data_IF_829940158232
#
_entry.id   IF_829940158232
#
_cell.length_a   1.000
_cell.length_b   1.000
_cell.length_c   1.000
_cell.angle_alpha   90.00
_cell.angle_beta   90.00
_cell.angle_gamma   90.00
#
_symmetry.space_group_name_H-M   'P 1'
#
loop_
_entity.id
_entity.type
_entity.pdbx_description
1 polymer ?
#
# COMPACT_ATOMS: atom_id res chain seq x y z
N UNK A 1 -14.88 8.29 102.10
CA UNK A 1 -13.36 7.61 102.47
C UNK A 1 -13.15 6.70 101.37
N UNK A 2 -12.30 6.45 100.42
CA UNK A 2 -11.39 7.70 99.84
C UNK A 2 -10.79 7.73 98.37
N UNK A 3 -10.67 8.77 98.10
CA UNK A 3 -9.39 9.04 96.95
C UNK A 3 -9.01 8.02 96.84
N UNK A 4 -7.98 7.60 95.40
CA UNK A 4 -7.08 8.54 94.43
C UNK A 4 -6.92 7.89 93.47
N UNK A 5 -7.18 8.49 92.69
CA UNK A 5 -6.26 8.51 90.89
C UNK A 5 -4.45 8.65 91.45
N UNK A 6 -3.65 8.11 90.61
CA UNK A 6 -2.54 8.14 89.68
C UNK A 6 -2.57 8.19 88.27
N UNK A 7 -1.87 8.60 87.24
CA UNK A 7 -1.67 8.55 86.18
C UNK A 7 -0.80 7.95 85.10
N UNK A 8 -0.86 7.39 84.04
CA UNK A 8 -0.09 7.45 83.06
C UNK A 8 0.90 6.68 82.40
N UNK A 9 0.96 6.12 81.02
CA UNK A 9 1.63 6.72 80.08
C UNK A 9 1.77 6.10 78.63
N UNK A 10 1.64 6.97 78.01
CA UNK A 10 1.63 6.54 76.47
C UNK A 10 2.93 6.52 75.83
N UNK A 11 2.98 5.43 75.31
CA UNK A 11 4.07 5.23 74.16
C UNK A 11 3.91 5.21 72.72
N UNK A 12 4.66 6.17 71.74
CA UNK A 12 4.08 6.45 70.46
C UNK A 12 5.66 5.89 69.99
N UNK A 13 4.96 4.99 69.46
CA UNK A 13 6.57 4.18 68.75
C UNK A 13 5.80 3.48 67.40
N UNK A 14 4.64 3.91 66.56
CA UNK A 14 3.96 2.68 65.61
C UNK A 14 3.55 4.19 64.59
N UNK A 15 4.40 4.70 64.44
CA UNK A 15 4.15 5.36 63.24
C UNK A 15 5.62 5.85 62.09
N UNK A 16 7.33 5.50 62.64
CA UNK A 16 8.36 5.43 61.48
C UNK A 16 8.68 4.07 60.54
N UNK A 17 8.15 3.57 60.87
CA UNK A 17 8.53 1.69 59.64
C UNK A 17 7.00 1.98 58.65
N UNK A 18 6.25 2.73 58.91
CA UNK A 18 5.06 2.65 57.79
C UNK A 18 5.33 3.25 56.07
N UNK A 19 6.08 4.52 56.66
CA UNK A 19 6.34 5.30 55.83
C UNK A 19 7.63 4.92 54.43
N UNK A 20 8.40 3.87 54.94
CA UNK A 20 9.30 3.81 53.80
C UNK A 20 8.88 2.77 53.37
N UNK A 21 8.16 2.03 53.59
CA UNK A 21 7.64 0.93 52.58
C UNK A 21 6.61 1.67 51.35
N UNK A 22 6.03 2.12 51.80
CA UNK A 22 4.94 2.99 50.51
C UNK A 22 5.82 3.61 49.29
N UNK A 23 6.72 4.30 49.73
CA UNK A 23 7.63 5.21 48.72
C UNK A 23 8.38 3.92 47.71
N UNK A 24 8.98 2.70 48.37
CA UNK A 24 9.67 1.93 48.00
C UNK A 24 8.52 1.10 46.48
N UNK A 25 7.67 1.05 46.58
CA UNK A 25 6.21 0.76 45.76
C UNK A 25 5.83 1.34 44.50
N UNK A 26 6.30 3.27 44.93
CA UNK A 26 5.56 3.85 44.32
C UNK A 26 6.23 3.83 43.21
N UNK A 27 7.81 4.08 43.54
CA UNK A 27 8.46 3.66 42.38
C UNK A 27 8.75 2.50 41.22
N UNK A 28 8.81 1.09 41.94
CA UNK A 28 8.23 0.27 40.97
C UNK A 28 6.91 -0.21 40.04
N UNK A 29 6.11 0.86 40.73
CA UNK A 29 5.01 0.88 40.02
C UNK A 29 4.98 2.50 38.85
N UNK A 30 6.33 3.06 39.15
CA UNK A 30 6.43 4.37 38.27
C UNK A 30 7.32 3.58 36.80
N UNK A 31 8.27 2.89 37.44
CA UNK A 31 8.84 1.98 36.64
C UNK A 31 7.88 1.09 35.64
N UNK A 32 7.51 0.14 36.18
CA UNK A 32 6.17 -0.65 35.43
C UNK A 32 5.74 0.12 34.24
N UNK A 33 5.12 1.54 34.94
CA UNK A 33 4.28 2.25 33.95
C UNK A 33 5.14 2.70 32.79
N UNK A 34 6.43 3.30 32.60
CA UNK A 34 7.04 3.91 31.77
C UNK A 34 7.73 2.79 31.45
N UNK A 35 7.57 2.15 31.24
CA UNK A 35 8.42 0.42 30.56
C UNK A 35 7.50 0.46 29.87
N UNK A 36 5.52 0.46 30.56
CA UNK A 36 5.01 -0.15 29.39
C UNK A 36 4.44 1.00 28.23
N UNK A 37 4.47 2.10 28.80
CA UNK A 37 4.54 3.77 27.71
C UNK A 37 5.71 3.23 26.72
N UNK A 38 6.82 3.13 27.02
CA UNK A 38 7.71 2.64 25.82
C UNK A 38 7.83 1.99 25.15
N UNK A 39 7.11 0.74 24.85
CA UNK A 39 6.62 -0.84 23.96
C UNK A 39 4.91 0.22 23.34
N UNK A 40 4.43 1.21 23.78
CA UNK A 40 3.52 1.74 23.34
C UNK A 40 3.67 2.20 21.42
N UNK A 41 5.34 3.03 22.21
CA UNK A 41 5.56 4.29 20.97
C UNK A 41 6.16 3.07 19.75
N UNK A 42 6.54 1.47 19.89
CA UNK A 42 6.99 1.14 18.20
C UNK A 42 5.43 1.11 17.49
N UNK A 43 5.24 2.18 16.81
CA UNK A 43 4.54 2.35 15.71
C UNK A 43 5.15 1.75 14.44
N UNK A 44 5.29 0.39 13.70
CA UNK A 44 5.76 0.32 12.50
C UNK A 44 5.64 1.20 12.02
N UNK A 45 6.82 2.03 11.93
CA UNK A 45 6.43 3.11 10.50
C UNK A 45 7.53 1.75 9.32
N UNK A 46 6.70 1.27 8.52
CA UNK A 46 7.02 0.67 7.35
C UNK A 46 7.28 1.99 6.55
N UNK A 47 8.71 1.39 6.01
CA UNK A 47 9.46 2.35 5.14
C UNK A 47 8.53 2.27 3.88
N UNK A 48 7.57 3.29 3.67
CA UNK A 48 6.68 3.71 2.31
C UNK A 48 8.24 4.23 1.76
N UNK A 49 8.96 3.66 1.05
CA UNK A 49 9.77 3.42 -0.47
C UNK A 49 9.35 4.63 -1.05
N UNK A 50 10.08 5.42 -1.97
CA UNK A 50 9.76 6.49 -2.80
C UNK A 50 8.73 6.09 -4.12
N UNK A 51 7.85 5.07 -3.73
CA UNK A 51 6.56 4.40 -5.05
C UNK A 51 5.42 5.33 -3.91
N UNK A 52 4.94 6.26 -4.79
CA UNK A 52 3.46 6.54 -4.69
C UNK A 52 2.99 7.31 -5.99
N UNK A 53 1.64 7.07 -5.65
CA UNK A 53 0.64 8.16 -7.02
C UNK A 53 0.42 9.51 -6.69
N UNK A 54 1.27 10.18 -7.53
CA UNK A 54 0.97 11.45 -7.22
C UNK A 54 0.19 12.00 -7.71
N UNK A 55 -0.38 12.33 -8.74
CA UNK A 55 -2.08 12.28 -9.40
C UNK A 55 -2.77 11.42 -9.09
N UNK A 56 -4.19 11.60 -9.62
CA UNK A 56 -5.02 10.57 -9.84
C UNK A 56 -6.13 11.26 -9.66
N UNK A 57 -7.08 11.08 -11.25
CA UNK A 57 -7.75 12.17 -11.68
C UNK A 57 -8.73 11.40 -12.62
N UNK A 58 -10.18 11.25 -12.31
CA UNK A 58 -11.22 10.14 -12.93
C UNK A 58 -12.24 11.02 -13.73
N UNK A 59 -12.65 11.07 -14.64
CA UNK A 59 -13.68 11.72 -15.63
C UNK A 59 -14.34 10.93 -15.82
N UNK A 60 -16.00 11.61 -15.25
CA UNK A 60 -17.18 10.66 -15.77
C UNK A 60 -17.39 10.80 -17.11
N UNK A 61 -18.13 10.67 -18.21
CA UNK A 61 -17.88 11.11 -19.95
C UNK A 61 -19.59 9.98 -19.91
N UNK A 62 -20.13 10.06 -21.17
CA UNK A 62 -21.26 8.94 -21.72
C UNK A 62 -20.64 7.74 -22.04
N UNK A 63 -19.43 7.77 -22.32
CA UNK A 63 -18.54 6.08 -22.60
C UNK A 63 -18.11 5.36 -21.67
N UNK A 64 -18.54 6.07 -20.41
CA UNK A 64 -17.72 5.70 -19.06
C UNK A 64 -16.72 6.59 -18.38
N UNK A 65 -16.03 5.34 -17.46
CA UNK A 65 -15.44 6.46 -16.49
C UNK A 65 -13.97 6.17 -17.01
N UNK A 66 -13.33 7.49 -17.23
CA UNK A 66 -12.00 7.66 -17.73
C UNK A 66 -10.71 7.96 -16.33
N UNK A 67 -10.26 7.26 -16.01
CA UNK A 67 -8.85 7.32 -15.40
C UNK A 67 -7.27 7.58 -15.66
N UNK A 68 -7.37 9.16 -15.10
CA UNK A 68 -6.08 9.31 -15.82
C UNK A 68 -4.90 9.52 -14.62
N UNK A 69 -3.59 8.46 -14.30
CA UNK A 69 -3.15 9.47 -12.87
C UNK A 69 -1.19 9.17 -13.37
N UNK A 70 -0.64 9.62 -11.91
CA UNK A 70 1.33 9.72 -12.43
C UNK A 70 1.68 8.92 -11.47
N UNK A 71 2.37 8.05 -11.60
CA UNK A 71 3.31 6.99 -10.92
C UNK A 71 4.54 7.73 -10.30
N UNK A 72 4.68 7.54 -9.28
CA UNK A 72 6.08 8.03 -8.52
C UNK A 72 7.25 7.10 -8.20
N UNK A 73 7.66 6.19 -8.85
CA UNK A 73 8.31 5.03 -8.31
C UNK A 73 9.85 5.12 -8.87
N UNK A 74 10.48 4.10 -8.19
CA UNK A 74 11.85 3.82 -8.63
C UNK A 74 11.68 1.91 -8.52
N UNK A 75 12.50 1.67 -9.28
CA UNK A 75 12.72 -0.04 -9.56
C UNK A 75 13.43 -0.15 -8.48
N UNK A 76 13.12 -1.13 -7.68
CA UNK A 76 14.24 -2.18 -6.04
C UNK A 76 15.29 -2.72 -7.41
N UNK A 77 16.81 -2.24 -6.55
CA UNK A 77 17.86 -2.56 -6.85
C UNK A 77 17.51 -3.96 -7.61
N UNK A 78 17.07 -5.26 -7.09
CA UNK A 78 17.11 -6.45 -7.32
C UNK A 78 16.39 -6.79 -8.57
N UNK A 79 15.26 -6.18 -8.54
CA UNK A 79 14.25 -6.16 -9.47
C UNK A 79 15.08 -5.71 -11.44
N UNK A 80 16.09 -4.43 -11.24
CA UNK A 80 16.68 -4.14 -11.76
C UNK A 80 18.27 -5.35 -12.29
N UNK A 81 18.26 -5.78 -11.46
CA UNK A 81 19.65 -6.46 -11.78
C UNK A 81 18.79 -7.89 -11.97
N UNK A 82 17.90 -7.98 -11.71
CA UNK A 82 16.96 -9.38 -12.64
C UNK A 82 16.50 -8.87 -14.02
N UNK A 83 16.07 -7.63 -14.55
CA UNK A 83 16.05 -7.42 -15.77
C UNK A 83 17.50 -7.48 -16.48
N UNK A 84 18.30 -6.90 -15.97
CA UNK A 84 19.52 -6.71 -17.10
C UNK A 84 19.97 -8.61 -17.13
N UNK A 85 19.50 -9.04 -16.29
CA UNK A 85 19.87 -10.65 -16.33
C UNK A 85 18.74 -11.72 -17.48
N UNK A 86 18.02 -10.50 -18.13
CA UNK A 86 17.16 -10.70 -19.17
C UNK A 86 16.04 -11.70 -18.02
N UNK A 87 15.78 -11.34 -17.36
CA UNK A 87 14.52 -11.96 -16.83
C UNK A 87 13.64 -11.02 -16.87
N UNK A 88 11.83 -11.33 -17.20
CA UNK A 88 10.99 -10.58 -17.61
C UNK A 88 10.73 -10.37 -16.06
N UNK A 89 9.50 -8.74 -15.91
CA UNK A 89 9.25 -8.15 -14.81
C UNK A 89 7.81 -7.98 -15.54
N UNK A 90 6.66 -8.48 -14.49
CA UNK A 90 5.26 -8.20 -14.84
C UNK A 90 4.97 -7.35 -13.89
N UNK A 91 3.87 -6.42 -14.19
CA UNK A 91 3.63 -4.96 -13.54
C UNK A 91 2.24 -5.36 -14.01
N UNK A 92 1.31 -5.04 -12.43
CA UNK A 92 -0.54 -4.68 -12.74
C UNK A 92 -0.83 -3.54 -11.97
N UNK A 93 -1.70 -3.01 -12.91
CA UNK A 93 -2.39 -1.76 -12.76
C UNK A 93 -3.59 -2.35 -12.65
N UNK A 94 -4.44 -2.15 -11.25
CA UNK A 94 -5.77 -2.79 -10.95
C UNK A 94 -6.41 -1.30 -10.53
N UNK A 95 -7.83 -0.73 -11.41
CA UNK A 95 -8.74 -0.34 -11.06
C UNK A 95 -9.60 -0.64 -10.07
N UNK A 96 -10.39 -0.28 -8.98
CA UNK A 96 -11.79 -1.03 -8.90
C UNK A 96 -12.52 0.23 -8.38
N UNK A 97 -14.13 0.54 -8.76
CA UNK A 97 -14.87 1.47 -8.57
C UNK A 97 -15.96 0.84 -7.44
N UNK A 98 -16.01 0.94 -6.36
CA UNK A 98 -16.60 1.10 -5.34
C UNK A 98 -18.00 1.43 -4.97
N UNK A 99 -18.90 0.99 -4.36
CA UNK A 99 -20.00 1.67 -4.19
C UNK A 99 -20.15 1.40 -2.66
N UNK A 100 -20.22 2.93 -2.41
CA UNK A 100 -19.98 3.06 -0.66
C UNK A 100 -21.64 2.39 -0.23
N UNK A 101 -21.59 1.77 0.45
CA UNK A 101 -22.70 1.42 1.52
C UNK A 101 -23.31 1.00 3.15
N UNK A 102 -23.65 1.70 3.72
CA UNK A 102 -24.00 1.92 5.25
C UNK A 102 -23.84 1.21 6.10
N UNK A 103 -24.10 -0.08 5.93
CA UNK A 103 -24.75 -1.39 6.41
C UNK A 103 -24.01 -3.09 6.24
N UNK A 104 -23.45 -2.64 5.27
CA UNK A 104 -22.42 -3.84 4.67
C UNK A 104 -21.37 -3.37 3.64
N UNK A 105 -20.38 -4.09 3.42
CA UNK A 105 -19.10 -4.24 2.92
C UNK A 105 -19.87 -3.27 1.49
N UNK A 106 -18.33 -2.56 1.11
CA UNK A 106 -18.29 -1.70 -0.16
C UNK A 106 -18.59 -2.65 -1.47
N UNK A 107 -19.46 -2.19 -2.22
CA UNK A 107 -19.74 -3.69 -3.43
C UNK A 107 -18.88 -3.17 -4.62
N UNK A 108 -18.08 -4.04 -4.95
CA UNK A 108 -17.74 -3.40 -6.19
C UNK A 108 -18.31 -3.79 -7.34
N UNK A 109 -18.68 -2.41 -8.03
CA UNK A 109 -19.27 -1.79 -8.96
C UNK A 109 -18.74 -2.51 -10.83
N UNK A 110 -17.32 -2.37 -10.67
CA UNK A 110 -16.45 -2.12 -12.05
C UNK A 110 -15.17 -2.61 -11.49
N UNK A 111 -14.24 -3.57 -12.47
CA UNK A 111 -13.04 -3.75 -11.90
C UNK A 111 -12.00 -4.23 -13.36
N UNK A 112 -10.92 -3.11 -13.56
CA UNK A 112 -10.19 -3.10 -14.72
C UNK A 112 -8.76 -3.31 -14.10
N UNK A 113 -8.14 -4.01 -15.25
CA UNK A 113 -7.05 -4.21 -14.82
C UNK A 113 -5.71 -4.38 -16.30
N UNK A 114 -4.58 -3.68 -16.08
CA UNK A 114 -3.85 -3.39 -17.11
C UNK A 114 -2.79 -4.42 -16.94
N UNK A 115 -2.14 -5.01 -17.37
CA UNK A 115 -0.83 -5.32 -17.73
C UNK A 115 0.29 -4.70 -18.00
N UNK A 116 1.36 -5.26 -17.54
CA UNK A 116 2.39 -4.00 -18.38
C UNK A 116 3.60 -5.45 -17.81
N UNK A 117 4.70 -5.56 -19.01
CA UNK A 117 5.43 -6.39 -18.80
C UNK A 117 6.99 -5.87 -19.63
N UNK A 118 8.07 -5.65 -18.59
CA UNK A 118 9.22 -4.95 -18.92
C UNK A 118 10.10 -5.80 -18.92
N UNK A 119 11.46 -6.09 -20.12
CA UNK A 119 12.10 -6.75 -20.47
C UNK A 119 13.12 -6.38 -21.12
N UNK A 120 14.68 -6.67 -20.50
CA UNK A 120 16.00 -6.39 -21.09
C UNK A 120 16.46 -7.15 -22.28
N UNK A 121 17.09 -6.47 -23.38
CA UNK A 121 17.73 -7.70 -24.32
C UNK A 121 19.33 -7.43 -24.07
N UNK A 122 20.04 -8.32 -23.44
CA UNK A 122 21.38 -8.49 -23.42
C UNK A 122 22.20 -7.71 -24.93
N UNK A 123 21.29 -8.92 -25.67
CA UNK A 123 22.27 -8.53 -27.05
C UNK A 123 22.18 -7.36 -27.73
N UNK A 124 21.14 -6.52 -27.57
CA UNK A 124 20.46 -5.08 -28.53
C UNK A 124 20.70 -3.81 -27.74
N UNK A 125 20.81 -4.28 -25.86
CA UNK A 125 20.82 -3.75 -25.85
C UNK A 125 19.64 -2.76 -25.34
N UNK A 126 18.68 -3.48 -25.46
CA UNK A 126 16.73 -2.56 -25.42
C UNK A 126 16.24 -3.13 -24.57
N UNK A 127 15.19 -1.79 -23.71
CA UNK A 127 14.17 -2.09 -22.72
C UNK A 127 12.75 -2.15 -24.17
N UNK A 128 11.96 -3.50 -23.43
CA UNK A 128 10.92 -3.86 -24.15
C UNK A 128 9.80 -3.55 -23.23
N UNK A 129 9.02 -2.95 -23.15
CA UNK A 129 7.86 -2.45 -22.65
C UNK A 129 6.43 -3.28 -23.52
N UNK A 130 5.72 -3.86 -22.80
CA UNK A 130 4.37 -4.16 -23.42
C UNK A 130 3.29 -3.96 -22.61
N UNK A 131 2.17 -3.54 -22.49
CA UNK A 131 1.35 -2.83 -22.00
C UNK A 131 -0.28 -3.41 -23.00
N UNK A 132 -1.10 -4.58 -21.89
CA UNK A 132 -2.07 -4.98 -22.51
C UNK A 132 -3.03 -5.10 -21.55
N UNK A 133 -4.09 -4.76 -21.98
CA UNK A 133 -6.18 -5.07 -21.24
C UNK A 133 -6.13 -6.32 -20.35
N UNK A 134 -5.53 -7.46 -21.11
CA UNK A 134 -5.56 -9.09 -21.06
C UNK A 134 -4.17 -10.06 -20.61
N UNK A 135 -4.69 -10.55 -19.63
CA UNK A 135 -3.26 -11.20 -18.91
C UNK A 135 -1.91 -11.75 -19.94
N UNK A 136 -0.74 -11.27 -19.87
CA UNK A 136 0.06 -11.80 -20.47
C UNK A 136 0.97 -12.99 -19.76
N UNK A 137 -0.20 -13.88 -20.13
CA UNK A 137 0.25 -15.15 -19.79
C UNK A 137 0.82 -16.09 -21.07
N UNK A 138 2.37 -15.82 -21.65
CA UNK A 138 2.63 -16.87 -22.92
C UNK A 138 3.89 -16.20 -23.48
N UNK A 139 4.63 -17.23 -24.27
CA UNK A 139 5.75 -16.57 -24.83
C UNK A 139 5.71 -16.09 -26.47
N UNK A 140 4.23 -16.04 -26.60
CA UNK A 140 3.37 -15.22 -27.75
C UNK A 140 3.28 -14.11 -27.85
N UNK A 141 3.50 -13.74 -29.21
CA UNK A 141 3.52 -12.36 -29.55
C UNK A 141 1.77 -12.63 -29.71
N UNK A 142 1.08 -11.90 -29.09
CA UNK A 142 -0.12 -12.05 -28.99
C UNK A 142 -1.02 -11.10 -30.11
N UNK A 143 -1.38 -11.85 -31.43
CA UNK A 143 -2.24 -10.96 -32.48
C UNK A 143 -3.52 -11.81 -31.99
N UNK A 144 -4.11 -11.32 -31.16
CA UNK A 144 -5.64 -11.84 -30.33
C UNK A 144 -6.33 -10.51 -29.98
N UNK A 145 -7.49 -10.00 -30.50
CA UNK A 145 -8.38 -8.96 -30.68
C UNK A 145 -8.24 -7.92 -29.28
N UNK A 146 -7.14 -7.83 -28.67
CA UNK A 146 -6.57 -6.69 -27.52
C UNK A 146 -6.22 -6.06 -28.24
N UNK A 147 -5.50 -4.75 -27.76
CA UNK A 147 -4.52 -3.83 -28.24
C UNK A 147 -3.60 -3.71 -27.19
N UNK A 148 -2.80 -4.76 -27.83
CA UNK A 148 -1.26 -5.08 -26.23
C UNK A 148 -0.46 -3.87 -27.32
N UNK A 149 -0.44 -2.84 -26.79
CA UNK A 149 1.05 -2.08 -27.13
C UNK A 149 2.47 -2.42 -26.67
N UNK A 150 3.19 -2.85 -27.98
CA UNK A 150 4.52 -2.70 -27.28
C UNK A 150 5.55 -2.05 -27.39
N UNK A 151 6.28 -1.33 -27.32
CA UNK A 151 7.40 -0.28 -27.27
C UNK A 151 9.11 -0.81 -27.02
N UNK A 152 9.72 -0.39 -27.16
CA UNK A 152 11.16 0.12 -27.18
C UNK A 152 11.92 0.78 -26.87
N UNK A 153 12.60 0.98 -25.96
CA UNK A 153 13.70 2.23 -25.33
C UNK A 153 15.07 1.82 -25.15
N UNK A 154 16.11 2.62 -25.62
CA UNK A 154 17.31 2.84 -25.06
C UNK A 154 17.68 2.99 -23.88
N UNK A 155 16.74 3.45 -23.12
CA UNK A 155 17.08 3.72 -21.65
C UNK A 155 15.88 3.30 -20.82
N UNK A 156 16.58 3.34 -19.60
CA UNK A 156 15.50 2.57 -18.36
C UNK A 156 14.45 3.03 -18.10
N UNK A 157 14.67 4.88 -17.95
CA UNK A 157 14.28 5.98 -17.36
C UNK A 157 12.82 6.33 -18.44
N UNK A 158 13.39 5.89 -19.77
CA UNK A 158 12.14 6.13 -20.68
C UNK A 158 11.43 4.97 -20.39
N UNK A 159 11.87 3.65 -20.54
CA UNK A 159 10.44 2.61 -20.27
C UNK A 159 9.55 3.28 -18.79
N UNK A 160 10.26 3.46 -18.08
CA UNK A 160 10.06 3.89 -16.42
C UNK A 160 8.70 5.27 -16.66
N UNK A 161 9.32 5.88 -17.47
CA UNK A 161 8.41 7.09 -17.36
C UNK A 161 7.19 6.92 -18.34
N UNK A 162 7.05 5.75 -19.64
CA UNK A 162 6.32 5.47 -20.15
C UNK A 162 5.06 4.72 -18.98
N UNK A 163 5.72 3.94 -18.32
CA UNK A 163 4.94 2.85 -17.69
C UNK A 163 4.36 3.77 -16.12
N UNK A 164 4.89 4.89 -15.94
CA UNK A 164 4.50 6.15 -14.41
C UNK A 164 3.25 6.97 -15.11
N UNK A 165 3.62 7.32 -16.63
CA UNK A 165 2.22 7.89 -16.96
C UNK A 165 0.88 7.20 -17.41
N UNK A 166 -0.14 7.13 -16.73
CA UNK A 166 -1.08 6.71 -17.32
C UNK A 166 -2.44 7.69 -17.39
N UNK A 167 -2.83 7.71 -18.78
CA UNK A 167 -3.66 8.73 -19.52
C UNK A 167 -5.17 8.16 -20.09
N UNK A 168 -6.45 8.69 -19.70
CA UNK A 168 -7.39 7.83 -20.01
C UNK A 168 -8.05 6.68 -20.24
N UNK A 169 -7.84 6.12 -19.34
CA UNK A 169 -7.94 4.06 -19.11
C UNK A 169 -9.22 4.57 -18.79
N UNK A 170 -9.77 3.81 -19.63
CA UNK A 170 -11.75 3.33 -19.01
C UNK A 170 -10.97 2.27 -18.63
N UNK A 171 -12.07 2.38 -17.19
CA UNK A 171 -11.90 1.75 -15.89
C UNK A 171 -13.62 0.89 -15.88
N UNK A 172 -14.80 1.52 -16.38
CA UNK A 172 -16.00 1.48 -15.72
C UNK A 172 -16.61 1.87 -17.34
N UNK A 173 -17.22 0.71 -17.73
CA UNK A 173 -18.89 1.41 -18.82
C UNK A 173 -19.57 2.26 -18.17
N UNK A 174 -20.06 3.17 -18.92
CA UNK A 174 -21.63 4.41 -18.36
C UNK A 174 -22.63 3.52 -17.67
N UNK A 175 -23.14 2.27 -18.25
CA UNK A 175 -24.06 1.41 -17.63
C UNK A 175 -23.72 0.99 -16.81
N UNK A 176 -22.48 0.70 -16.24
CA UNK A 176 -22.48 -0.17 -14.54
C UNK A 176 -22.32 0.82 -13.50
N UNK A 177 -22.06 2.27 -13.85
CA UNK A 177 -21.57 3.81 -12.62
C UNK A 177 -22.84 4.47 -12.93
N UNK A 178 -23.89 4.67 -11.84
CA UNK A 178 -24.74 5.54 -12.21
C UNK A 178 -24.01 6.87 -11.79
N UNK A 179 -24.66 7.91 -12.86
CA UNK A 179 -23.75 9.71 -12.67
C UNK A 179 -23.74 10.17 -11.35
N UNK A 180 -25.81 9.89 -10.44
CA UNK A 180 -25.68 10.84 -9.40
C UNK A 180 -25.10 9.75 -8.08
N UNK A 181 -24.89 8.64 -8.56
CA UNK A 181 -24.03 7.83 -7.31
C UNK A 181 -22.64 8.01 -6.58
N UNK A 182 -22.22 8.36 -5.64
CA UNK A 182 -20.98 8.82 -4.96
C UNK A 182 -20.29 7.32 -5.09
N UNK A 183 -18.86 7.15 -5.25
CA UNK A 183 -18.25 5.97 -5.68
C UNK A 183 -16.74 6.40 -5.30
N UNK A 184 -16.08 4.96 -4.86
CA UNK A 184 -14.41 5.72 -4.76
C UNK A 184 -13.85 4.83 -5.72
N UNK A 185 -13.18 5.53 -6.50
CA UNK A 185 -11.90 4.43 -7.06
C UNK A 185 -10.90 3.98 -5.92
N UNK A 186 -10.37 3.12 -6.50
CA UNK A 186 -9.14 2.72 -5.77
C UNK A 186 -8.63 1.84 -6.95
N UNK A 187 -7.26 2.24 -7.06
CA UNK A 187 -6.11 2.34 -8.57
C UNK A 187 -4.64 1.29 -6.93
N UNK A 188 -4.76 0.65 -7.71
CA UNK A 188 -3.10 -0.31 -6.83
C UNK A 188 -2.49 -0.62 -8.20
N UNK A 189 -0.83 -0.05 -8.30
CA UNK A 189 0.03 -0.76 -9.37
C UNK A 189 1.38 -1.37 -8.14
N UNK A 190 1.38 -2.55 -8.83
CA UNK A 190 2.47 -3.44 -7.85
C UNK A 190 3.24 -4.48 -9.15
N UNK A 191 4.31 -4.94 -8.54
CA UNK A 191 4.95 -6.30 -9.42
C UNK A 191 4.47 -7.10 -8.77
N UNK A 192 3.70 -8.17 -9.75
CA UNK A 192 3.57 -9.18 -9.76
C UNK A 192 4.20 -10.58 -9.73
N UNK A 193 5.05 -10.62 -8.30
CA UNK A 193 5.89 -12.20 -8.13
C UNK A 193 5.70 -13.29 -8.00
N UNK A 194 4.43 -13.58 -8.85
CA UNK A 194 3.84 -15.27 -8.83
C UNK A 194 4.68 -15.96 -10.50
N UNK A 195 4.80 -14.44 -11.59
CA UNK A 195 5.12 -14.69 -12.47
C UNK A 195 6.80 -14.93 -12.58
N UNK A 196 7.28 -14.80 -11.66
CA UNK A 196 8.61 -15.15 -11.91
C UNK A 196 9.29 -16.60 -11.45
N UNK A 197 10.32 -16.73 -12.25
CA UNK A 197 10.63 -17.80 -12.55
C UNK A 197 11.15 -18.80 -11.09
N UNK A 198 10.92 -20.05 -10.89
CA UNK A 198 10.51 -20.36 -9.20
C UNK A 198 11.45 -20.39 -8.43
N UNK A 199 12.98 -20.98 -8.71
CA UNK A 199 14.45 -19.88 -7.47
C UNK A 199 13.95 -18.86 -7.42
N UNK A 200 13.59 -17.85 -7.77
CA UNK A 200 13.49 -16.67 -7.81
C UNK A 200 12.01 -16.19 -6.53
N UNK A 201 11.38 -16.59 -6.67
CA UNK A 201 10.32 -16.76 -5.82
C UNK A 201 10.37 -17.23 -4.55
N UNK A 202 11.41 -17.93 -3.76
CA UNK A 202 11.47 -18.17 -3.33
C UNK A 202 12.49 -17.60 -2.39
N UNK A 203 12.96 -16.43 -2.87
CA UNK A 203 14.32 -15.34 -2.40
C UNK A 203 13.39 -13.82 -2.40
N UNK A 204 11.93 -13.86 -3.43
CA UNK A 204 11.44 -12.77 -3.08
C UNK A 204 10.07 -12.59 -2.24
N UNK A 205 9.78 -13.89 -1.65
CA UNK A 205 8.98 -14.04 -0.31
C UNK A 205 9.40 -13.48 0.66
N UNK A 206 9.37 -12.38 1.24
CA UNK A 206 9.41 -12.33 2.52
C UNK A 206 10.85 -10.99 2.82
N UNK A 207 11.39 -11.02 1.40
CA UNK A 207 12.50 -9.80 1.17
C UNK A 207 12.22 -8.21 0.94
N UNK A 208 12.16 -7.54 1.59
CA UNK A 208 12.28 -5.92 1.08
C UNK A 208 12.72 -5.23 -0.34
N UNK A 209 13.49 -6.12 -0.69
CA UNK A 209 14.35 -5.91 -2.04
C UNK A 209 13.37 -6.07 -2.75
N UNK A 210 11.95 -6.68 -3.33
CA UNK A 210 11.15 -7.38 -4.09
C UNK A 210 9.98 -6.41 -4.19
N UNK A 211 9.59 -5.39 -3.42
CA UNK A 211 8.39 -4.53 -2.87
C UNK A 211 8.27 -3.62 -3.72
N UNK A 212 7.74 -3.80 -4.84
CA UNK A 212 7.24 -2.40 -5.58
C UNK A 212 5.25 -2.49 -5.06
N UNK A 213 4.93 -2.29 -4.22
CA UNK A 213 3.39 -1.42 -4.18
C UNK A 213 3.10 -0.24 -4.33
N UNK A 214 1.91 0.35 -4.32
CA UNK A 214 1.49 1.26 -4.63
C UNK A 214 -0.32 1.38 -4.96
N UNK A 215 -1.03 2.17 -3.58
CA UNK A 215 -2.57 2.08 -3.40
C UNK A 215 -2.65 3.68 -3.53
N UNK A 216 -3.99 4.16 -3.71
CA UNK A 216 -4.37 5.27 -3.70
C UNK A 216 -6.09 4.71 -3.98
N UNK A 217 -6.55 6.06 -3.13
CA UNK A 217 -8.22 5.71 -3.48
C UNK A 217 -8.79 7.30 -3.65
N UNK A 218 -9.54 7.56 -4.26
CA UNK A 218 -10.07 8.82 -4.99
C UNK A 218 -11.54 8.31 -4.62
N UNK A 219 -12.37 9.30 -3.28
CA UNK A 219 -14.18 9.24 -3.45
C UNK A 219 -14.28 10.11 -4.55
N UNK A 220 -15.59 10.19 -5.46
CA UNK A 220 -16.14 11.15 -6.08
C UNK A 220 -17.70 10.95 -5.59
N UNK A 221 -17.57 12.46 -5.40
CA UNK A 221 -19.37 12.76 -5.68
C UNK A 221 -20.06 11.86 -6.33
N UNK A 222 -21.34 11.88 -5.80
CA UNK A 222 -22.92 11.83 -6.84
C UNK A 222 -23.27 12.79 -7.17
N UNK A 223 -23.10 12.98 -8.78
CA UNK A 223 -24.43 14.14 -8.76
C UNK A 223 -23.64 15.78 -9.67
N UNK A 224 -24.26 16.32 -10.33
CA UNK A 224 -24.37 17.85 -11.14
C UNK A 224 -23.33 18.69 -10.32
N UNK A 225 -22.30 19.09 -11.76
CA UNK A 225 -21.72 20.70 -11.35
C UNK A 225 -22.78 21.59 -11.30
N UNK A 226 -22.33 22.15 -9.84
CA UNK A 226 -23.34 23.22 -10.11
C UNK A 226 -24.11 24.89 -11.12
#
# INVERSE_FOLDING_TARGET
>A
MDSSTPCWKNSPERTRHARVRTLRWQHWLMACVLCLAGWSLQSPAWAQGSAAITQMQVERTPEGMLLSAALAFELPEHVEDALLKGITMHFVLQAQVLRERWYWSDAEMAHSTRYMRLSYQPLTRRWRLHISSTPLTGTGSGSGLGLALSQTYDDLAEALNAMQRISRWKIADGAQVPEDMPVTVQLRFGLDLSQLPRPLQIGAFGRSGWSLQMTQSLRLAGGGQP
#
